data_IF_595433270157
#
_entry.id   IF_595433270157
#
_cell.length_a   1.000
_cell.length_b   1.000
_cell.length_c   1.000
_cell.angle_alpha   90.00
_cell.angle_beta   90.00
_cell.angle_gamma   90.00
#
_symmetry.space_group_name_H-M   'P 1'
#
loop_
_entity.id
_entity.type
_entity.pdbx_description
1 polymer ?
#
# COMPACT_ATOMS: atom_id res chain seq x y z
N UNK A 1 -23.65 6.59 2.31
CA UNK A 1 -23.23 5.53 1.22
C UNK A 1 -22.69 4.64 1.41
N UNK A 2 -22.93 3.25 1.53
CA UNK A 2 -22.14 1.82 1.51
C UNK A 2 -21.37 2.17 0.95
N UNK A 3 -20.68 1.42 1.08
CA UNK A 3 -18.74 1.02 0.00
C UNK A 3 -19.41 0.07 -0.72
N UNK A 4 -19.02 0.33 -2.15
CA UNK A 4 -19.23 -0.66 -3.55
C UNK A 4 -18.46 -1.52 -3.35
N UNK A 5 -18.38 -2.45 -2.98
CA UNK A 5 -17.37 -3.79 -2.69
C UNK A 5 -17.23 -4.40 -4.49
N UNK A 6 -15.95 -4.79 -4.54
CA UNK A 6 -15.58 -4.95 -5.87
C UNK A 6 -14.53 -6.67 -5.65
N UNK A 7 -15.00 -7.37 -6.64
CA UNK A 7 -13.62 -8.51 -6.23
C UNK A 7 -12.70 -8.54 -7.34
N UNK A 8 -11.91 -9.13 -6.71
CA UNK A 8 -10.46 -9.16 -8.04
C UNK A 8 -10.60 -10.20 -9.05
N UNK A 9 -10.24 -10.67 -9.64
CA UNK A 9 -10.14 -11.40 -11.42
C UNK A 9 -10.05 -12.95 -10.81
N UNK A 10 -9.29 -13.12 -9.34
CA UNK A 10 -9.19 -14.34 -8.52
C UNK A 10 -10.96 -15.01 -8.26
N UNK A 11 -11.00 -13.69 -7.67
CA UNK A 11 -12.27 -14.08 -6.97
C UNK A 11 -13.66 -14.37 -7.55
N UNK A 12 -13.66 -13.62 -8.75
CA UNK A 12 -14.18 -13.80 -10.05
C UNK A 12 -14.45 -15.05 -10.74
N UNK A 13 -13.23 -15.62 -10.64
CA UNK A 13 -12.76 -16.87 -11.34
C UNK A 13 -13.14 -17.96 -10.33
N UNK A 14 -12.96 -17.81 -8.98
CA UNK A 14 -13.42 -18.91 -8.17
C UNK A 14 -14.98 -18.74 -8.57
N UNK A 15 -15.47 -17.68 -8.67
CA UNK A 15 -17.18 -17.44 -8.57
C UNK A 15 -17.38 -18.22 -10.12
N UNK A 16 -16.92 -18.51 -10.97
CA UNK A 16 -17.02 -18.88 -12.40
C UNK A 16 -17.27 -20.21 -11.65
N UNK A 17 -16.03 -20.95 -11.34
CA UNK A 17 -15.59 -22.24 -11.62
C UNK A 17 -16.98 -22.82 -10.59
N UNK A 18 -17.09 -22.07 -9.90
CA UNK A 18 -18.16 -22.59 -8.52
C UNK A 18 -19.73 -22.68 -9.09
N UNK A 19 -19.98 -21.75 -10.26
CA UNK A 19 -21.15 -21.74 -10.39
C UNK A 19 -21.02 -22.44 -12.13
N UNK A 20 -20.01 -22.77 -12.68
CA UNK A 20 -19.65 -23.61 -13.64
C UNK A 20 -20.04 -25.52 -13.00
N UNK A 21 -19.52 -24.97 -11.84
CA UNK A 21 -20.15 -27.19 -11.04
C UNK A 21 -21.21 -27.42 -10.53
N UNK A 22 -21.88 -26.01 -10.16
CA UNK A 22 -23.46 -25.98 -9.59
C UNK A 22 -24.56 -24.33 -10.81
N UNK A 23 -24.76 -24.62 -12.10
CA UNK A 23 -25.35 -23.77 -12.73
C UNK A 23 -27.07 -23.80 -12.35
N UNK A 24 -27.64 -24.25 -11.47
CA UNK A 24 -28.86 -24.44 -10.90
C UNK A 24 -29.01 -23.28 -9.87
N UNK A 25 -28.02 -23.00 -9.43
CA UNK A 25 -28.03 -21.69 -8.21
C UNK A 25 -28.27 -20.13 -8.48
N UNK A 26 -29.00 -19.49 -8.01
CA UNK A 26 -29.74 -18.40 -8.23
C UNK A 26 -28.93 -17.29 -8.03
N UNK A 27 -28.72 -16.40 -8.45
CA UNK A 27 -28.19 -15.37 -8.00
C UNK A 27 -27.93 -14.45 -6.49
N UNK A 28 -28.61 -15.06 -5.94
CA UNK A 28 -28.87 -14.77 -4.33
C UNK A 28 -27.65 -15.55 -3.71
N UNK A 29 -28.36 -16.69 -3.80
CA UNK A 29 -27.52 -18.19 -3.06
C UNK A 29 -25.64 -17.54 -4.09
N UNK A 30 -25.70 -17.32 -4.77
CA UNK A 30 -24.35 -16.71 -5.83
C UNK A 30 -23.37 -15.73 -4.55
N UNK A 31 -25.10 -14.81 -4.71
CA UNK A 31 -24.25 -13.57 -3.46
C UNK A 31 -24.00 -14.00 -2.38
N UNK A 32 -24.94 -14.93 -1.64
CA UNK A 32 -24.15 -15.10 -0.25
C UNK A 32 -23.37 -15.99 -0.22
N UNK A 33 -22.65 -16.95 -1.04
CA UNK A 33 -21.65 -17.61 -1.30
C UNK A 33 -20.40 -16.72 -1.61
N UNK A 34 -20.76 -15.88 -2.13
CA UNK A 34 -19.43 -14.88 -2.24
C UNK A 34 -19.04 -13.43 -1.50
N UNK A 35 -20.44 -13.43 -0.24
CA UNK A 35 -20.01 -12.68 0.87
C UNK A 35 -19.41 -13.40 1.96
N UNK A 36 -19.40 -14.73 2.28
CA UNK A 36 -19.21 -15.60 3.21
C UNK A 36 -17.78 -16.09 2.44
N UNK A 37 -17.06 -16.49 1.69
CA UNK A 37 -16.01 -17.04 1.11
C UNK A 37 -15.20 -15.35 0.89
N UNK A 38 -15.59 -14.25 1.27
CA UNK A 38 -14.59 -13.13 0.94
C UNK A 38 -15.01 -11.79 1.79
N UNK A 39 -16.13 -11.63 2.38
CA UNK A 39 -16.53 -10.99 3.06
C UNK A 39 -17.26 -9.56 2.41
N UNK A 40 -17.86 -9.50 1.40
CA UNK A 40 -17.94 -9.23 0.04
C UNK A 40 -19.31 -8.87 -0.29
N UNK A 41 -20.21 -7.88 0.16
CA UNK A 41 -21.63 -7.48 -0.69
C UNK A 41 -21.28 -7.07 -1.55
N UNK A 42 -21.75 -7.86 -2.66
CA UNK A 42 -21.69 -7.71 -4.31
C UNK A 42 -23.54 -7.73 -4.57
N UNK A 43 -23.54 -7.01 -5.71
CA UNK A 43 -25.18 -6.64 -6.40
C UNK A 43 -25.13 -7.88 -7.35
N UNK A 44 -26.81 -8.13 -7.13
CA UNK A 44 -27.31 -9.36 -7.70
C UNK A 44 -26.49 -9.55 -9.36
N UNK A 45 -26.88 -8.21 -9.64
CA UNK A 45 -27.01 -8.15 -11.63
C UNK A 45 -25.45 -8.22 -11.57
N UNK A 46 -24.36 -7.89 -11.11
CA UNK A 46 -23.38 -7.97 -11.09
C UNK A 46 -22.46 -9.36 -10.39
N UNK A 47 -23.08 -9.90 -9.54
CA UNK A 47 -22.67 -11.92 -9.79
C UNK A 47 -23.32 -12.65 -10.64
N UNK A 48 -24.33 -12.02 -11.30
CA UNK A 48 -24.67 -13.18 -12.35
C UNK A 48 -24.18 -12.72 -13.70
N UNK A 49 -23.79 -11.10 -14.08
CA UNK A 49 -22.67 -11.02 -14.98
C UNK A 49 -21.48 -11.31 -15.03
N UNK A 50 -20.52 -11.67 -13.81
CA UNK A 50 -19.46 -12.20 -13.36
C UNK A 50 -19.34 -13.77 -13.91
N UNK A 51 -20.77 -14.45 -13.31
CA UNK A 51 -20.90 -15.91 -13.56
C UNK A 51 -20.99 -16.77 -14.76
N UNK A 52 -21.85 -15.60 -15.53
CA UNK A 52 -22.02 -15.84 -16.89
C UNK A 52 -20.85 -15.30 -18.29
N UNK A 53 -19.67 -15.02 -17.75
CA UNK A 53 -18.94 -14.27 -18.62
C UNK A 53 -17.72 -15.72 -18.13
N UNK A 54 -16.75 -15.54 -19.51
CA UNK A 54 -15.55 -16.59 -19.23
C UNK A 54 -14.56 -16.09 -18.47
N UNK A 55 -13.36 -17.26 -17.76
CA UNK A 55 -12.64 -16.64 -17.41
C UNK A 55 -11.49 -16.00 -17.53
N UNK A 56 -11.16 -15.14 -16.86
CA UNK A 56 -10.53 -13.99 -17.11
C UNK A 56 -8.86 -14.25 -16.86
N UNK A 57 -8.51 -14.54 -18.02
CA UNK A 57 -6.92 -14.64 -18.02
C UNK A 57 -6.21 -13.20 -17.75
N UNK A 58 -5.62 -13.13 -16.66
CA UNK A 58 -5.05 -11.86 -16.12
C UNK A 58 -4.05 -12.19 -15.40
N UNK A 59 -2.56 -11.82 -15.92
CA UNK A 59 -1.14 -11.59 -15.68
C UNK A 59 -1.20 -11.24 -13.87
N UNK A 60 -2.39 -10.89 -13.51
CA UNK A 60 -2.21 -10.13 -11.80
C UNK A 60 -3.97 -10.65 -11.79
N UNK A 61 -3.86 -11.92 -10.67
CA UNK A 61 -5.34 -12.31 -10.04
C UNK A 61 -5.72 -11.64 -9.01
N UNK A 62 -4.97 -10.21 -8.43
CA UNK A 62 -5.14 -9.35 -7.17
C UNK A 62 -6.18 -8.34 -8.13
N UNK A 63 -5.91 -7.99 -9.62
CA UNK A 63 -6.54 -6.73 -9.45
C UNK A 63 -7.82 -7.24 -9.98
N UNK A 64 -8.84 -5.50 -10.07
CA UNK A 64 -10.27 -5.59 -9.61
C UNK A 64 -11.05 -5.37 -11.02
N UNK A 65 -10.05 -4.63 -12.24
CA UNK A 65 -9.88 -4.85 -13.48
C UNK A 65 -9.41 -5.51 -14.01
N UNK A 66 -9.15 -6.13 -15.52
CA UNK A 66 -8.31 -6.19 -16.34
C UNK A 66 -7.93 -4.93 -17.00
N UNK A 67 -6.68 -4.52 -17.46
CA UNK A 67 -6.58 -3.37 -17.80
C UNK A 67 -4.89 -3.61 -19.38
N UNK A 68 -5.52 -3.58 -20.35
CA UNK A 68 -4.75 -3.49 -21.27
C UNK A 68 -3.78 -2.14 -21.16
N UNK A 69 -2.37 -2.13 -21.71
CA UNK A 69 -1.83 -0.61 -22.08
C UNK A 69 -1.65 -0.41 -23.26
N UNK A 70 -0.38 1.09 -23.64
CA UNK A 70 -0.40 1.49 -24.88
C UNK A 70 0.02 0.64 -25.87
N UNK A 71 0.62 -0.49 -25.82
CA UNK A 71 1.47 -1.59 -26.12
C UNK A 71 1.42 -2.97 -26.00
N UNK A 72 0.02 -3.82 -25.96
CA UNK A 72 -0.34 -5.05 -25.43
C UNK A 72 0.95 -6.24 -25.86
N UNK A 73 1.10 -6.37 -26.97
CA UNK A 73 2.09 -7.12 -27.84
C UNK A 73 3.53 -6.77 -27.20
N UNK A 74 4.33 -5.92 -26.94
CA UNK A 74 5.53 -5.60 -26.35
C UNK A 74 4.89 -6.15 -24.56
N UNK A 75 4.02 -5.53 -23.70
CA UNK A 75 3.62 -5.93 -22.51
C UNK A 75 3.83 -7.56 -22.57
N UNK A 76 3.03 -8.40 -23.77
CA UNK A 76 3.36 -9.49 -23.32
C UNK A 76 4.38 -10.35 -23.80
N UNK A 77 5.03 -9.85 -24.46
CA UNK A 77 6.63 -10.07 -25.05
C UNK A 77 7.39 -10.04 -23.82
N UNK A 78 7.37 -8.85 -23.35
CA UNK A 78 7.90 -8.87 -22.05
C UNK A 78 7.61 -9.31 -20.57
N UNK A 79 6.46 -9.38 -20.61
CA UNK A 79 5.97 -10.68 -19.51
C UNK A 79 6.74 -11.90 -19.90
N UNK A 80 6.85 -12.66 -21.25
CA UNK A 80 7.12 -13.64 -21.01
C UNK A 80 8.66 -14.01 -21.10
N UNK A 81 9.32 -13.44 -21.01
CA UNK A 81 10.84 -12.62 -20.83
C UNK A 81 10.94 -12.78 -19.28
N UNK A 82 10.15 -11.60 -18.54
CA UNK A 82 10.14 -12.31 -16.85
C UNK A 82 9.99 -13.70 -16.46
N UNK A 83 8.88 -14.14 -16.79
CA UNK A 83 8.70 -15.39 -16.55
C UNK A 83 9.45 -16.77 -16.85
N UNK A 84 10.06 -16.30 -18.19
CA UNK A 84 11.61 -16.95 -18.66
C UNK A 84 12.54 -17.12 -17.88
N UNK A 85 12.97 -16.12 -17.16
CA UNK A 85 14.14 -15.54 -16.71
C UNK A 85 14.07 -15.96 -15.03
N UNK A 86 12.91 -15.98 -14.43
CA UNK A 86 12.22 -15.94 -13.04
C UNK A 86 12.58 -17.64 -12.83
N UNK A 87 12.10 -19.17 -14.38
CA UNK A 87 12.32 -19.97 -14.23
C UNK A 87 13.46 -20.32 -13.92
N UNK A 88 14.83 -19.70 -15.09
CA UNK A 88 15.65 -20.17 -15.41
C UNK A 88 16.45 -19.84 -13.67
N UNK A 89 16.25 -19.24 -12.45
CA UNK A 89 17.04 -18.50 -11.05
C UNK A 89 16.25 -19.40 -10.30
N UNK A 90 15.30 -20.38 -10.96
CA UNK A 90 14.70 -21.04 -9.71
C UNK A 90 15.10 -20.98 -8.27
N UNK A 91 16.43 -21.88 -8.08
CA UNK A 91 17.28 -22.47 -7.45
C UNK A 91 17.91 -21.23 -6.30
N UNK A 92 17.70 -19.89 -6.24
CA UNK A 92 17.46 -18.62 -5.80
C UNK A 92 16.64 -18.01 -5.34
N UNK A 93 15.28 -18.19 -5.48
CA UNK A 93 14.02 -17.75 -5.59
C UNK A 93 13.52 -17.05 -3.88
N UNK A 94 13.24 -18.02 -3.13
CA UNK A 94 12.31 -17.38 -1.72
C UNK A 94 12.97 -16.72 -0.85
N UNK A 95 14.18 -16.43 -0.86
CA UNK A 95 14.90 -14.83 -0.13
C UNK A 95 14.77 -13.96 -0.80
N UNK A 96 15.08 -14.06 -2.38
CA UNK A 96 15.45 -13.11 -3.30
C UNK A 96 13.61 -12.34 -3.49
N UNK A 97 12.94 -12.81 -3.04
CA UNK A 97 11.31 -12.59 -3.55
C UNK A 97 11.28 -11.61 -2.68
N UNK A 98 11.62 -11.50 -1.64
CA UNK A 98 11.37 -10.21 -1.12
C UNK A 98 12.13 -8.84 -0.88
N UNK A 99 13.69 -8.83 -1.26
CA UNK A 99 14.53 -8.00 -1.63
C UNK A 99 14.63 -6.47 -2.77
N UNK A 100 13.59 -6.86 -2.96
CA UNK A 100 13.43 -6.23 -4.02
C UNK A 100 14.66 -6.88 -5.45
N UNK A 101 16.11 -7.29 -5.24
CA UNK A 101 16.99 -7.69 -5.64
C UNK A 101 17.04 -9.07 -6.89
N UNK A 102 16.14 -8.85 -7.79
CA UNK A 102 16.16 -9.58 -8.40
C UNK A 102 16.14 -8.52 -10.11
N UNK A 103 17.34 -8.71 -10.71
CA UNK A 103 17.99 -7.98 -11.73
C UNK A 103 16.85 -7.96 -12.59
N UNK A 104 16.29 -9.06 -13.00
CA UNK A 104 15.34 -8.98 -14.09
C UNK A 104 13.93 -7.98 -13.63
N UNK A 105 13.61 -7.74 -12.63
CA UNK A 105 12.57 -6.59 -11.82
C UNK A 105 13.22 -5.86 -11.93
N UNK A 106 14.58 -5.44 -11.91
CA UNK A 106 14.94 -4.17 -12.01
C UNK A 106 14.31 -2.91 -12.93
N UNK A 107 14.18 -1.53 -12.57
CA UNK A 107 13.42 -0.23 -13.95
C UNK A 107 14.35 -0.59 -14.84
N UNK A 108 15.52 -0.63 -14.66
CA UNK A 108 16.43 -0.51 -15.51
C UNK A 108 16.77 -1.45 -16.89
N UNK A 109 16.57 -2.47 -16.35
CA UNK A 109 16.69 -3.98 -16.71
C UNK A 109 15.35 -4.02 -17.78
N UNK A 110 14.40 -3.32 -17.26
CA UNK A 110 12.82 -2.87 -17.47
C UNK A 110 12.36 -2.54 -18.79
N UNK A 111 12.97 -1.47 -18.14
CA UNK A 111 12.86 -0.01 -19.59
C UNK A 111 13.95 -0.24 -20.66
N UNK A 112 14.93 -0.56 -20.43
CA UNK A 112 15.72 -1.06 -21.90
C UNK A 112 15.30 -2.18 -22.50
N UNK A 113 14.68 -3.44 -21.86
CA UNK A 113 13.93 -4.77 -22.80
C UNK A 113 12.59 -4.08 -22.99
N UNK A 114 12.18 -3.30 -22.47
CA UNK A 114 10.55 -2.79 -23.18
C UNK A 114 11.08 -2.09 -24.33
N UNK A 115 12.31 -1.34 -24.41
CA UNK A 115 12.72 -0.12 -25.57
C UNK A 115 13.16 -1.03 -26.94
N UNK A 116 13.94 -2.33 -26.19
CA UNK A 116 14.31 -2.98 -27.31
C UNK A 116 12.86 -3.75 -27.99
N UNK A 117 12.23 -4.46 -27.39
CA UNK A 117 11.30 -5.07 -27.78
C UNK A 117 10.15 -3.73 -28.62
N UNK A 118 9.96 -2.85 -28.09
CA UNK A 118 9.30 -1.93 -28.73
C UNK A 118 9.84 -0.91 -30.32
N UNK A 119 11.17 -1.04 -30.37
CA UNK A 119 12.05 -0.75 -31.47
C UNK A 119 12.09 -1.98 -32.47
N UNK A 120 12.37 -3.11 -32.01
CA UNK A 120 11.73 -4.29 -32.98
C UNK A 120 10.44 -4.64 -33.58
N UNK A 121 9.31 -3.84 -32.67
CA UNK A 121 7.65 -4.17 -32.91
C UNK A 121 7.39 -2.81 -33.76
N UNK A 122 7.83 -1.52 -33.63
CA UNK A 122 7.32 -0.65 -34.49
C UNK A 122 8.21 0.56 -34.88
N UNK A 123 9.76 0.16 -34.54
CA UNK A 123 10.68 1.23 -35.14
C UNK A 123 11.08 2.37 -33.83
N UNK A 124 12.25 3.10 -34.41
CA UNK A 124 12.99 3.72 -33.74
C UNK A 124 12.22 4.92 -33.00
N UNK A 125 11.08 5.25 -33.35
CA UNK A 125 10.81 6.99 -33.29
C UNK A 125 9.85 6.66 -31.87
N UNK A 126 9.69 5.25 -30.76
CA UNK A 126 8.90 4.74 -30.01
C UNK A 126 9.68 4.53 -28.55
N UNK A 127 9.54 5.25 -27.71
CA UNK A 127 9.92 4.38 -26.49
C UNK A 127 8.77 4.51 -25.36
N UNK A 128 9.35 3.97 -24.15
CA UNK A 128 8.59 4.09 -22.73
C UNK A 128 9.49 4.85 -21.84
N UNK A 129 8.78 5.58 -21.30
CA UNK A 129 9.19 5.99 -19.82
C UNK A 129 9.31 5.48 -18.49
N UNK A 130 10.28 5.30 -17.89
CA UNK A 130 10.39 4.72 -16.33
C UNK A 130 8.60 4.44 -15.90
N UNK A 131 8.13 5.64 -15.91
CA UNK A 131 6.65 6.15 -15.27
C UNK A 131 5.90 5.00 -15.99
N UNK A 132 6.07 4.51 -17.17
CA UNK A 132 5.17 3.34 -18.11
C UNK A 132 5.94 2.14 -17.14
N UNK A 133 6.82 1.61 -17.06
CA UNK A 133 7.73 0.58 -15.91
C UNK A 133 7.03 -0.01 -15.05
N UNK A 134 7.10 1.22 -14.15
CA UNK A 134 5.77 0.97 -12.53
C UNK A 134 4.45 0.63 -13.15
N UNK A 135 3.77 1.28 -14.12
CA UNK A 135 2.65 1.02 -14.43
C UNK A 135 2.48 -0.50 -15.52
N UNK A 136 3.25 -0.78 -15.69
CA UNK A 136 3.62 -2.06 -15.64
C UNK A 136 3.76 -3.50 -15.36
N UNK A 137 4.74 -3.12 -14.01
CA UNK A 137 4.86 -3.83 -13.05
C UNK A 137 3.93 -3.98 -11.70
N UNK A 138 2.92 -2.77 -11.41
CA UNK A 138 1.79 -3.00 -11.14
C UNK A 138 0.53 -3.60 -11.84
N UNK A 139 0.08 -3.53 -13.25
CA UNK A 139 -0.85 -4.14 -13.78
C UNK A 139 -0.52 -5.93 -14.15
N UNK A 140 0.77 -6.51 -14.36
CA UNK A 140 1.60 -7.77 -14.23
C UNK A 140 1.62 -8.20 -12.96
N UNK A 141 1.42 -8.07 -11.62
CA UNK A 141 1.60 -8.10 -10.25
C UNK A 141 2.52 -8.32 -9.57
N UNK A 142 3.67 -7.91 -10.48
CA UNK A 142 5.31 -7.38 -10.26
C UNK A 142 5.79 -6.34 -9.09
N UNK A 143 5.12 -5.83 -8.83
CA UNK A 143 5.00 -4.51 -8.01
C UNK A 143 5.57 -5.34 -6.67
N UNK A 144 6.75 -4.55 -6.12
CA UNK A 144 6.75 -5.22 -4.74
C UNK A 144 5.53 -5.44 -3.47
N UNK A 145 4.46 -4.55 -3.33
CA UNK A 145 3.88 -4.36 -2.31
C UNK A 145 2.54 -5.61 -2.92
N UNK A 146 2.50 -6.13 -4.42
CA UNK A 146 1.68 -6.99 -4.80
C UNK A 146 2.32 -8.49 -4.69
N UNK A 147 3.60 -8.61 -4.38
CA UNK A 147 4.34 -9.69 -4.50
C UNK A 147 4.29 -10.03 -2.89
N UNK A 148 5.00 -9.06 -2.01
CA UNK A 148 4.39 -9.20 -0.98
C UNK A 148 3.01 -9.42 0.07
N UNK A 149 1.74 -8.68 -0.50
CA UNK A 149 0.73 -9.37 -0.16
C UNK A 149 0.11 -10.59 -0.44
N UNK A 150 0.82 -11.07 -2.40
CA UNK A 150 0.71 -12.39 -2.54
C UNK A 150 1.05 -13.76 -1.76
N UNK A 151 2.28 -13.41 -1.36
CA UNK A 151 3.18 -13.89 -0.31
C UNK A 151 2.65 -14.39 1.16
N UNK A 152 2.34 -13.14 1.46
CA UNK A 152 1.11 -13.31 2.66
C UNK A 152 0.10 -14.39 2.34
N UNK A 153 -0.96 -13.95 1.39
CA UNK A 153 -1.87 -14.70 1.16
C UNK A 153 -2.06 -16.13 1.23
N UNK A 154 -0.74 -17.14 0.50
CA UNK A 154 -0.42 -18.31 0.28
C UNK A 154 -0.04 -18.66 1.40
N UNK A 155 0.39 -17.97 2.38
CA UNK A 155 1.28 -18.03 3.73
C UNK A 155 -0.19 -18.55 4.44
N UNK A 156 -1.30 -17.98 4.66
CA UNK A 156 -2.76 -17.90 5.18
C UNK A 156 -3.32 -19.28 4.39
N UNK A 157 -3.50 -19.37 3.20
CA UNK A 157 -4.57 -20.17 2.32
C UNK A 157 -3.66 -21.52 2.65
N UNK A 158 -2.02 -21.52 3.23
CA UNK A 158 -1.42 -23.10 3.47
C UNK A 158 -1.41 -23.33 5.34
N UNK A 159 -2.13 -22.37 6.05
CA UNK A 159 -2.85 -22.84 7.44
C UNK A 159 -3.84 -23.34 7.67
N UNK A 160 -4.93 -23.06 6.39
CA UNK A 160 -6.23 -22.95 6.54
C UNK A 160 -6.93 -24.93 6.01
N UNK A 161 -5.96 -25.34 5.58
CA UNK A 161 -6.31 -27.02 5.03
C UNK A 161 -7.05 -27.78 5.92
N UNK A 162 -8.12 -28.06 6.17
CA UNK A 162 -9.27 -28.76 6.99
C UNK A 162 -8.19 -30.49 7.54
N UNK A 163 -8.00 -30.70 7.84
CA UNK A 163 -7.47 -32.19 8.33
C UNK A 163 -8.88 -33.41 8.46
N UNK A 164 -9.12 -33.51 6.98
CA UNK A 164 -10.18 -34.49 6.94
C UNK A 164 -9.39 -36.61 6.83
N UNK A 165 -9.80 -36.58 8.51
CA UNK A 165 -9.65 -37.86 9.05
C UNK A 165 -10.01 -39.04 7.94
N UNK A 166 -8.92 -39.51 7.24
CA UNK A 166 -9.45 -40.84 6.41
C UNK A 166 -9.40 -42.13 7.33
N UNK A 167 -10.87 -42.98 7.35
CA UNK A 167 -10.55 -43.95 8.69
C UNK A 167 -9.62 -45.03 7.53
N UNK A 168 -8.57 -46.29 8.84
CA UNK A 168 -8.37 -47.13 8.14
C UNK A 168 -9.40 -48.10 8.26
N UNK A 169 -9.37 -48.95 7.32
CA UNK A 169 -10.45 -50.25 6.98
C UNK A 169 -9.89 -51.52 6.36
N UNK A 170 -9.00 -52.20 6.92
CA UNK A 170 -8.20 -53.75 6.94
C UNK A 170 -9.30 -54.29 6.72
N UNK A 171 -9.46 -55.87 6.18
CA UNK A 171 -8.48 -56.80 6.10
C UNK A 171 -9.14 -57.37 5.01
N UNK A 172 -7.86 -58.81 3.84
CA UNK A 172 -8.67 -59.51 3.42
C UNK A 172 -7.36 -60.23 2.72
N UNK A 173 -6.43 -61.10 3.39
CA UNK A 173 -5.99 -62.67 3.52
C UNK A 173 -6.02 -63.33 4.64
N UNK A 174 -6.70 -64.53 4.55
CA UNK A 174 -6.31 -65.96 4.82
C UNK A 174 -7.21 -65.91 6.59
N UNK A 175 -8.01 -66.79 6.46
CA UNK A 175 -8.74 -67.96 7.50
C UNK A 175 -8.11 -68.98 7.88
N UNK A 176 -8.11 -69.99 8.54
CA UNK A 176 -9.10 -70.29 9.50
C UNK A 176 -8.60 -70.71 11.15
N UNK A 177 -9.63 -71.17 11.65
CA UNK A 177 -9.82 -71.84 12.96
C UNK A 177 -10.72 -71.84 14.32
N UNK A 178 -11.92 -72.60 14.61
CA UNK A 178 -12.38 -72.91 15.60
C UNK A 178 -12.50 -72.18 17.09
N UNK A 179 -13.26 -73.10 18.08
CA UNK A 179 -13.72 -72.76 19.30
C UNK A 179 -14.60 -71.43 19.29
N UNK A 180 -16.32 -71.71 19.78
CA UNK A 180 -16.46 -71.93 21.51
C UNK A 180 -16.27 -71.29 22.56
N UNK A 181 -17.07 -70.56 23.04
CA UNK A 181 -19.14 -71.43 23.90
C UNK A 181 -19.64 -70.57 24.11
N UNK A 182 -21.27 -70.60 23.97
CA UNK A 182 -22.35 -70.29 25.03
C UNK A 182 -22.05 -68.74 25.78
N UNK A 183 -23.80 -68.19 26.25
CA UNK A 183 -24.36 -68.18 27.41
C UNK A 183 -24.03 -66.45 27.88
N UNK A 184 -24.65 -66.01 28.50
CA UNK A 184 -26.03 -65.99 28.64
C UNK A 184 -26.93 -65.02 29.20
N UNK A 185 -27.92 -64.82 29.35
CA UNK A 185 -29.56 -63.87 29.86
C UNK A 185 -29.48 -62.75 31.05
N UNK A 186 -29.96 -61.79 30.71
CA UNK A 186 -30.53 -60.76 31.84
C UNK A 186 -31.07 -59.94 30.87
N UNK A 187 -32.55 -59.33 30.65
CA UNK A 187 -33.58 -58.79 31.31
C UNK A 187 -33.17 -57.93 32.22
N UNK A 188 -33.87 -56.74 32.61
CA UNK A 188 -35.59 -56.39 32.84
C UNK A 188 -35.65 -55.15 32.15
N UNK A 189 -37.47 -54.95 31.83
CA UNK A 189 -38.19 -53.83 32.06
C UNK A 189 -38.00 -52.16 32.10
N UNK A 190 -38.57 -51.25 32.67
CA UNK A 190 -39.51 -51.04 31.76
C UNK A 190 -39.81 -49.02 31.57
N UNK A 191 -40.48 -48.09 31.19
CA UNK A 191 -41.84 -48.81 30.72
C UNK A 191 -42.40 -46.88 30.23
N UNK A 192 -43.38 -47.03 29.06
CA UNK A 192 -44.42 -46.31 28.97
C UNK A 192 -44.72 -44.80 29.49
N UNK A 193 -44.99 -43.99 28.90
CA UNK A 193 -46.01 -43.77 27.46
C UNK A 193 -46.62 -42.51 27.59
N UNK A 194 -47.50 -41.93 26.32
CA UNK A 194 -48.37 -40.75 26.36
C UNK A 194 -47.66 -39.80 25.55
N UNK A 195 -48.00 -39.27 23.68
CA UNK A 195 -49.31 -38.49 23.44
C UNK A 195 -49.80 -37.32 23.83
N UNK A 196 -50.28 -36.28 23.33
CA UNK A 196 -50.14 -36.48 21.47
C UNK A 196 -51.17 -35.18 21.34
N UNK A 197 -51.75 -35.47 19.45
CA UNK A 197 -52.57 -33.69 18.84
C UNK A 197 -51.71 -32.42 18.97
N UNK A 198 -52.40 -31.82 18.19
CA UNK A 198 -53.31 -31.57 17.49
C UNK A 198 -53.18 -31.46 15.96
N UNK A 199 -54.08 -31.09 14.99
CA UNK A 199 -53.73 -30.40 13.69
C UNK A 199 -54.47 -29.36 13.37
N UNK A 200 -54.13 -28.67 12.41
CA UNK A 200 -55.03 -27.67 11.78
C UNK A 200 -54.66 -27.03 9.87
N UNK A 201 -55.42 -27.16 9.49
CA UNK A 201 -55.41 -27.19 7.91
C UNK A 201 -56.13 -25.61 7.57
N UNK A 202 -55.65 -24.74 7.01
CA UNK A 202 -56.45 -23.52 6.21
C UNK A 202 -56.16 -23.59 4.40
N UNK A 203 -56.96 -23.62 3.92
CA UNK A 203 -57.14 -23.80 2.30
C UNK A 203 -57.51 -22.13 1.80
N UNK A 204 -57.79 -22.64 0.65
CA UNK A 204 -58.72 -21.72 -0.54
C UNK A 204 -58.39 -20.00 -0.90
N UNK A 205 -57.77 -19.70 -1.76
CA UNK A 205 -58.39 -18.95 -2.73
C UNK A 205 -57.48 -18.51 -3.92
N UNK A 206 -57.79 -18.11 -5.44
CA UNK A 206 -57.22 -17.92 -6.17
C UNK A 206 -57.49 -16.82 -6.64
N UNK A 207 -56.46 -16.15 -7.74
CA UNK A 207 -56.97 -15.29 -9.13
C UNK A 207 -56.47 -15.11 -9.76
N UNK A 208 -56.89 -15.84 -11.04
CA UNK A 208 -55.58 -15.44 -12.48
C UNK A 208 -56.64 -14.27 -12.73
N UNK A 209 -55.96 -13.01 -13.37
CA UNK A 209 -56.16 -13.27 -14.98
C UNK A 209 -54.99 -12.64 -15.84
N UNK A 210 -55.09 -12.41 -17.21
CA UNK A 210 -53.96 -12.70 -18.34
C UNK A 210 -54.39 -11.18 -18.90
N UNK A 211 -53.69 -11.92 -20.63
CA UNK A 211 -53.43 -10.84 -21.33
C UNK A 211 -53.20 -9.26 -21.68
N UNK A 212 -52.50 -9.00 -23.04
CA UNK A 212 -52.29 -9.17 -23.39
C UNK A 212 -50.98 -8.58 -24.43
N UNK A 213 -50.30 -8.90 -25.85
CA UNK A 213 -49.31 -8.09 -26.69
C UNK A 213 -49.13 -6.91 -26.93
N UNK A 214 -47.92 -6.27 -26.83
CA UNK A 214 -47.72 -4.99 -27.54
C UNK A 214 -46.05 -4.61 -28.24
N UNK A 215 -46.27 -5.47 -29.46
CA UNK A 215 -44.85 -4.86 -30.26
C UNK A 215 -44.85 -3.70 -30.66
N UNK A 216 -44.08 -2.89 -31.45
CA UNK A 216 -43.26 -1.83 -32.33
C UNK A 216 -42.84 -0.80 -32.17
N UNK A 217 -41.45 -1.07 -32.66
CA UNK A 217 -40.30 -0.44 -33.25
C UNK A 217 -40.08 1.31 -33.15
N UNK A 218 -39.57 2.07 -32.76
CA UNK A 218 -38.45 3.11 -33.38
C UNK A 218 -38.56 4.52 -33.55
N UNK A 219 -37.38 5.02 -33.47
CA UNK A 219 -36.85 6.49 -34.55
C UNK A 219 -37.01 7.76 -33.53
N UNK A 220 -35.92 8.35 -33.59
CA UNK A 220 -35.79 9.61 -33.88
C UNK A 220 -35.97 10.75 -32.77
N UNK A 221 -34.93 11.08 -32.05
CA UNK A 221 -34.47 12.70 -32.32
C UNK A 221 -34.96 13.77 -32.67
N UNK A 222 -35.16 15.00 -31.64
CA UNK A 222 -34.71 15.79 -32.38
C UNK A 222 -34.07 17.25 -30.95
N UNK A 223 -32.95 17.70 -31.42
CA UNK A 223 -33.02 18.90 -30.11
C UNK A 223 -33.24 20.51 -30.62
N UNK A 224 -33.99 21.23 -29.89
CA UNK A 224 -34.61 22.63 -30.09
C UNK A 224 -34.67 23.31 -28.83
N UNK A 225 -33.82 24.47 -29.15
CA UNK A 225 -33.68 25.30 -28.11
C UNK A 225 -34.10 26.95 -28.66
N UNK A 226 -34.92 27.13 -27.75
CA UNK A 226 -35.85 28.98 -27.86
C UNK A 226 -36.86 29.02 -26.90
N UNK A 227 -37.45 29.68 -26.42
CA UNK A 227 -36.85 30.92 -25.19
C UNK A 227 -37.91 31.54 -24.66
N UNK A 228 -37.61 32.29 -23.65
CA UNK A 228 -38.25 33.32 -22.40
C UNK A 228 -39.87 33.69 -22.91
N UNK A 229 -40.48 33.44 -21.52
CA UNK A 229 -41.65 34.57 -21.25
C UNK A 229 -41.58 34.60 -19.34
N UNK A 230 -42.09 35.68 -18.38
CA UNK A 230 -41.68 35.51 -17.61
C UNK A 230 -43.25 35.59 -16.83
N UNK A 231 -43.80 35.11 -15.63
CA UNK A 231 -44.14 35.32 -14.75
C UNK A 231 -44.09 35.43 -12.97
N UNK A 232 -43.89 36.27 -12.19
CA UNK A 232 -43.88 36.05 -10.77
C UNK A 232 -45.15 35.43 -10.30
N UNK A 233 -45.48 34.63 -8.94
CA UNK A 233 -45.37 34.88 -7.41
C UNK A 233 -45.55 33.85 -6.54
N UNK A 234 -45.24 34.28 -4.99
CA UNK A 234 -44.66 33.91 -4.32
C UNK A 234 -45.81 33.13 -3.02
N UNK A 235 -45.26 32.69 -2.46
CA UNK A 235 -45.69 31.72 -1.69
C UNK A 235 -46.62 31.43 -0.17
N UNK A 236 -46.76 30.39 0.13
CA UNK A 236 -46.38 29.89 1.65
C UNK A 236 -46.15 28.33 1.61
N UNK A 237 -45.10 27.40 2.46
CA UNK A 237 -45.79 27.33 3.70
C UNK A 237 -44.21 26.89 4.40
N UNK A 238 -44.08 27.93 5.82
CA UNK A 238 -42.97 27.40 6.63
C UNK A 238 -43.66 25.38 7.42
N UNK A 239 -42.49 24.35 7.49
CA UNK A 239 -42.90 23.60 8.30
C UNK A 239 -41.11 23.86 9.22
N UNK A 240 -41.34 23.75 10.40
CA UNK A 240 -40.21 24.28 11.73
C UNK A 240 -39.65 23.30 11.79
N UNK A 241 -38.39 23.49 12.47
CA UNK A 241 -37.03 22.53 12.19
C UNK A 241 -37.78 21.15 13.21
N UNK A 242 -36.90 20.76 13.29
CA UNK A 242 -36.64 19.43 14.14
C UNK A 242 -34.59 19.24 13.87
N UNK A 243 -34.58 19.39 15.09
CA UNK A 243 -33.17 19.02 14.90
C UNK A 243 -32.36 17.69 15.10
N UNK A 244 -31.52 17.29 14.19
CA UNK A 244 -30.87 15.60 14.29
C UNK A 244 -30.00 15.82 15.57
N UNK A 245 -29.83 15.04 16.62
CA UNK A 245 -28.84 15.26 17.51
C UNK A 245 -27.52 14.97 16.97
N UNK A 246 -26.38 15.43 17.08
CA UNK A 246 -24.96 15.58 16.35
C UNK A 246 -24.58 14.08 16.62
N UNK A 247 -24.51 13.06 15.89
CA UNK A 247 -24.08 11.75 15.18
C UNK A 247 -22.72 12.27 14.60
N UNK A 248 -21.61 11.64 15.45
CA UNK A 248 -20.54 11.91 14.88
C UNK A 248 -19.80 10.84 13.31
N UNK A 249 -20.42 12.18 11.95
CA UNK A 249 -20.34 11.37 10.93
C UNK A 249 -18.72 12.32 10.18
N UNK A 250 -17.89 11.73 10.73
CA UNK A 250 -16.47 12.21 10.44
C UNK A 250 -15.96 12.02 8.23
N UNK A 251 -16.49 13.30 8.08
CA UNK A 251 -16.47 14.03 6.75
C UNK A 251 -15.02 13.50 5.73
N UNK A 252 -15.27 13.31 4.70
CA UNK A 252 -13.65 12.46 4.25
C UNK A 252 -13.14 13.36 3.36
N UNK A 253 -13.80 14.92 2.94
CA UNK A 253 -13.50 15.86 2.05
C UNK A 253 -13.30 17.14 2.86
N UNK A 254 -12.24 18.07 2.29
CA UNK A 254 -12.63 18.77 2.79
C UNK A 254 -13.63 20.54 2.17
N UNK A 255 -14.01 20.78 2.32
CA UNK A 255 -15.11 21.86 2.21
C UNK A 255 -14.95 23.50 2.75
N UNK A 256 -15.39 24.57 1.89
CA UNK A 256 -14.51 25.63 2.05
C UNK A 256 -15.04 25.96 3.61
N UNK A 257 -15.83 25.79 4.76
CA UNK A 257 -15.88 25.93 5.82
C UNK A 257 -14.41 25.33 6.70
N UNK A 258 -13.89 24.02 6.22
CA UNK A 258 -13.12 23.62 6.50
C UNK A 258 -11.71 24.10 6.29
N UNK A 259 -11.87 24.30 4.91
CA UNK A 259 -10.28 24.92 4.44
C UNK A 259 -10.19 26.83 5.08
N UNK A 260 -11.51 27.26 5.99
CA UNK A 260 -11.38 28.16 6.09
C UNK A 260 -10.57 27.72 8.06
N UNK A 261 -11.17 27.14 8.32
CA UNK A 261 -10.88 26.17 10.21
C UNK A 261 -9.34 25.79 9.73
N UNK A 262 -8.64 25.31 8.50
CA UNK A 262 -7.58 24.74 8.12
C UNK A 262 -6.63 26.54 7.80
N UNK A 263 -7.11 26.61 7.91
CA UNK A 263 -6.30 28.10 7.17
C UNK A 263 -5.98 29.07 8.31
N UNK A 264 -7.23 29.24 9.32
CA UNK A 264 -7.17 30.09 10.29
C UNK A 264 -6.46 29.30 11.61
N UNK A 265 -6.43 28.38 11.45
CA UNK A 265 -5.22 27.32 12.91
C UNK A 265 -3.85 27.46 12.22
N UNK A 266 -3.78 27.26 10.91
CA UNK A 266 -2.30 26.83 10.15
C UNK A 266 -1.65 28.84 10.63
N UNK A 267 -2.72 29.91 10.37
CA UNK A 267 -2.32 31.34 10.86
C UNK A 267 -1.94 31.31 12.02
N UNK A 268 -2.57 30.67 13.20
CA UNK A 268 -2.20 30.76 14.87
C UNK A 268 -1.14 29.35 14.85
N UNK A 269 -1.10 28.89 14.89
CA UNK A 269 0.32 27.70 14.92
C UNK A 269 1.00 27.99 13.87
N UNK A 270 1.25 28.70 12.45
CA UNK A 270 2.18 28.65 11.88
C UNK A 270 3.25 27.70 11.72
N UNK A 271 2.93 26.47 11.07
CA UNK A 271 4.02 25.86 11.12
C UNK A 271 5.03 26.09 10.05
N UNK A 272 5.40 26.70 9.39
CA UNK A 272 6.53 26.79 8.58
C UNK A 272 7.70 27.55 9.53
N UNK A 273 7.20 27.94 11.12
CA UNK A 273 8.02 28.67 11.99
C UNK A 273 9.04 27.60 12.91
N UNK A 274 8.29 26.26 12.88
CA UNK A 274 8.98 25.36 13.53
C UNK A 274 10.63 25.26 12.90
N UNK A 275 11.48 24.53 14.27
CA UNK A 275 12.78 23.72 13.96
C UNK A 275 12.37 22.81 12.87
N UNK A 276 13.27 21.94 11.91
CA UNK A 276 13.09 20.92 11.60
C UNK A 276 13.15 19.22 11.89
N UNK A 277 13.14 19.47 13.76
CA UNK A 277 13.04 18.29 14.66
C UNK A 277 11.22 18.61 14.57
N UNK A 278 10.68 19.57 14.94
CA UNK A 278 9.31 19.56 15.13
C UNK A 278 8.25 19.73 14.27
N UNK A 279 7.03 18.60 14.01
CA UNK A 279 6.31 19.26 13.09
C UNK A 279 5.29 20.00 13.17
N UNK A 280 5.51 20.99 12.75
CA UNK A 280 4.54 22.34 12.98
C UNK A 280 3.03 21.75 12.13
N UNK A 281 2.55 21.01 11.50
CA UNK A 281 1.87 20.45 10.85
C UNK A 281 1.37 19.34 11.86
N UNK A 282 1.97 18.73 12.27
CA UNK A 282 1.13 17.57 13.50
C UNK A 282 0.82 18.64 15.28
N UNK A 283 1.19 19.61 15.04
CA UNK A 283 0.29 20.67 15.90
C UNK A 283 -0.99 21.32 15.02
N UNK A 284 -1.17 21.72 14.12
CA UNK A 284 -2.23 21.95 13.17
C UNK A 284 -3.19 20.65 13.02
N UNK A 285 -2.68 19.85 12.89
CA UNK A 285 -3.96 18.36 12.85
C UNK A 285 -3.93 18.13 14.28
N UNK A 286 -3.87 18.36 15.63
CA UNK A 286 -3.92 18.00 16.69
C UNK A 286 -5.24 18.86 17.28
N UNK A 287 -4.59 20.36 16.84
CA UNK A 287 -5.53 21.33 17.47
C UNK A 287 -7.11 21.43 16.07
N UNK A 288 -6.89 21.25 14.95
CA UNK A 288 -7.93 20.49 14.51
C UNK A 288 -8.87 19.84 14.92
N UNK A 289 -8.68 19.08 15.98
CA UNK A 289 -9.21 17.33 16.42
C UNK A 289 -10.38 18.29 17.47
N UNK A 290 -9.42 19.32 18.41
CA UNK A 290 -9.84 20.20 19.55
C UNK A 290 -11.25 20.72 19.18
N UNK A 291 -11.04 21.62 17.80
CA UNK A 291 -12.12 22.16 17.41
C UNK A 291 -13.34 21.36 17.29
N UNK A 292 -14.59 21.63 17.86
CA UNK A 292 -15.82 20.64 17.82
C UNK A 292 -16.46 20.49 16.79
N UNK A 293 -16.14 21.79 15.59
CA UNK A 293 -17.21 21.51 14.47
C UNK A 293 -16.44 20.70 13.24
N UNK A 294 -14.50 21.11 13.54
CA UNK A 294 -13.75 20.66 12.13
C UNK A 294 -14.25 18.58 12.56
N UNK A 295 -14.96 18.57 11.55
CA UNK A 295 -15.48 16.70 11.31
C UNK A 295 -14.58 16.25 10.40
N UNK A 296 -13.55 16.49 10.32
CA UNK A 296 -12.28 15.51 9.48
C UNK A 296 -11.02 15.36 10.35
N UNK A 297 -10.92 13.80 10.83
CA UNK A 297 -10.12 13.37 10.49
C UNK A 297 -8.89 13.14 9.54
N UNK A 298 -7.92 14.38 9.99
CA UNK A 298 -6.98 14.41 9.01
C UNK A 298 -5.55 14.25 9.63
N UNK A 299 -4.70 13.72 9.15
CA UNK A 299 -2.79 14.22 9.22
C UNK A 299 -2.48 15.02 8.97
N UNK A 300 -1.09 15.45 9.30
CA UNK A 300 -0.27 16.36 9.24
C UNK A 300 -0.16 16.45 7.54
N UNK A 301 0.24 15.70 7.16
CA UNK A 301 0.37 15.80 5.43
C UNK A 301 -0.94 15.78 4.99
N UNK A 302 -1.93 15.04 5.31
CA UNK A 302 -2.97 15.95 4.53
C UNK A 302 -3.50 16.76 4.60
N UNK A 303 -2.96 18.09 5.97
CA UNK A 303 -3.36 19.39 5.85
C UNK A 303 -2.52 19.99 5.27
N UNK A 304 -1.19 19.71 5.15
CA UNK A 304 0.23 20.34 4.51
C UNK A 304 -0.22 20.24 2.97
N UNK A 305 -0.82 19.31 2.47
CA UNK A 305 -0.98 18.72 0.96
C UNK A 305 -2.62 19.52 0.56
N UNK A 306 -2.97 20.16 1.36
CA UNK A 306 -4.69 20.55 1.21
C UNK A 306 -4.12 22.32 0.69
N UNK A 307 -3.69 22.44 1.70
CA UNK A 307 -3.08 24.26 1.91
C UNK A 307 -1.95 24.56 0.67
N UNK A 308 -0.78 23.36 0.48
CA UNK A 308 -0.38 23.82 -0.60
C UNK A 308 -0.99 23.80 -1.80
N UNK A 309 -2.01 23.01 -1.95
CA UNK A 309 -2.91 23.03 -3.68
C UNK A 309 -4.27 24.43 -3.13
N UNK A 310 -4.28 24.82 -2.43
CA UNK A 310 -4.99 26.16 -2.31
C UNK A 310 -4.25 27.38 -2.54
N UNK A 311 -3.05 27.36 -2.14
CA UNK A 311 -1.74 28.29 -2.37
C UNK A 311 -1.55 28.20 -4.29
N UNK A 312 -1.67 26.79 -4.18
CA UNK A 312 -0.92 26.68 -5.80
C UNK A 312 -2.48 27.20 -6.57
N UNK A 313 -4.03 27.04 -6.18
CA UNK A 313 -4.74 27.40 -7.23
C UNK A 313 -5.00 28.93 -6.85
N UNK A 314 -4.50 29.81 -6.44
CA UNK A 314 -4.79 30.61 -5.69
C UNK A 314 -3.05 31.62 -6.59
N UNK A 315 -2.25 31.26 -6.34
CA UNK A 315 -1.14 31.35 -7.68
C UNK A 315 -1.75 31.38 -9.09
N UNK A 316 -2.32 30.51 -9.37
CA UNK A 316 -2.62 29.83 -10.50
C UNK A 316 -4.19 30.56 -11.13
N UNK A 317 -4.84 31.84 -10.14
CA UNK A 317 -5.77 32.37 -10.27
C UNK A 317 -7.33 31.81 -10.34
N UNK A 318 -6.67 30.37 -10.08
CA UNK A 318 -8.15 29.54 -10.16
C UNK A 318 -9.38 29.66 -8.97
N UNK A 319 -10.41 31.33 -9.26
CA UNK A 319 -11.32 30.84 -8.47
C UNK A 319 -12.29 30.34 -8.33
N UNK A 320 -12.47 29.35 -9.77
CA UNK A 320 -13.49 28.35 -9.87
C UNK A 320 -13.18 27.30 -8.74
N UNK A 321 -12.11 26.79 -8.92
CA UNK A 321 -11.68 26.02 -8.15
C UNK A 321 -11.76 26.04 -6.51
N UNK A 322 -11.22 27.06 -6.29
CA UNK A 322 -11.48 28.12 -4.91
C UNK A 322 -13.32 27.74 -4.25
N UNK A 323 -13.45 28.39 -5.23
CA UNK A 323 -15.06 28.84 -5.33
C UNK A 323 -16.32 27.33 -5.03
N UNK A 324 -15.82 26.53 -5.78
CA UNK A 324 -16.47 24.79 -5.91
C UNK A 324 -17.45 24.31 -5.57
N UNK A 325 -16.96 25.10 -3.61
CA UNK A 325 -17.72 24.07 -2.26
C UNK A 325 -18.01 25.13 -1.12
N UNK A 326 -17.92 26.08 -1.43
CA UNK A 326 -19.08 27.37 -0.61
C UNK A 326 -19.44 28.22 -1.34
N UNK A 327 -20.10 29.12 -0.36
CA UNK A 327 -21.12 30.10 -0.51
C UNK A 327 -20.11 31.98 -0.84
N UNK A 328 -20.57 32.36 -1.45
CA UNK A 328 -19.67 33.56 -2.13
C UNK A 328 -19.09 34.45 -0.81
N UNK A 329 -19.47 34.61 0.91
CA UNK A 329 -18.82 35.21 1.84
C UNK A 329 -17.84 33.87 2.41
N UNK A 330 -17.42 32.90 2.47
CA UNK A 330 -16.55 31.30 2.24
C UNK A 330 -15.58 31.67 1.47
N UNK A 331 -15.92 32.16 -0.07
CA UNK A 331 -15.01 32.33 -1.07
C UNK A 331 -14.16 33.52 -0.56
N UNK A 332 -15.03 34.57 -0.17
CA UNK A 332 -14.17 35.90 0.20
C UNK A 332 -13.02 35.78 1.39
N UNK A 333 -13.19 35.37 2.21
CA UNK A 333 -12.64 34.98 3.71
C UNK A 333 -11.62 34.06 3.22
N UNK A 334 -11.85 33.06 2.17
CA UNK A 334 -11.14 32.05 1.85
C UNK A 334 -9.85 32.62 1.53
N UNK A 335 -9.95 33.33 0.13
CA UNK A 335 -9.08 34.38 -0.82
C UNK A 335 -8.58 35.08 0.14
N UNK A 336 -8.97 36.08 1.10
CA UNK A 336 -8.19 37.27 2.75
C UNK A 336 -7.50 35.79 3.27
N UNK A 337 -7.73 34.96 3.68
CA UNK A 337 -6.06 33.96 4.51
C UNK A 337 -5.62 33.33 3.47
N UNK A 338 -5.95 32.92 2.46
CA UNK A 338 -5.00 32.14 1.96
C UNK A 338 -3.92 33.28 1.69
N UNK A 339 -4.26 34.72 0.97
CA UNK A 339 -3.43 35.78 0.91
C UNK A 339 -2.45 35.93 1.72
N UNK A 340 -2.87 36.48 2.96
CA UNK A 340 -2.57 36.46 4.48
C UNK A 340 -1.11 35.24 4.87
N UNK A 341 -1.38 33.79 4.16
CA UNK A 341 -0.72 32.53 4.88
C UNK A 341 0.25 32.67 3.46
N UNK A 342 -0.29 33.13 2.56
CA UNK A 342 1.68 33.38 1.14
C UNK A 342 2.21 34.47 1.67
N UNK A 343 1.82 35.37 2.26
CA UNK A 343 2.27 36.83 2.70
C UNK A 343 3.11 35.97 3.68
N UNK A 344 2.38 35.32 4.94
CA UNK A 344 3.71 34.87 6.22
C UNK A 344 4.03 33.85 5.86
N UNK A 345 4.22 32.99 4.67
CA UNK A 345 5.41 32.12 4.34
C UNK A 345 6.71 32.73 3.50
N UNK A 346 6.32 33.56 2.36
CA UNK A 346 7.25 34.18 1.54
C UNK A 346 7.90 34.90 2.96
N UNK A 347 7.30 36.04 3.75
CA UNK A 347 8.44 36.80 4.79
C UNK A 347 9.28 35.49 5.43
N UNK A 348 8.42 35.04 5.70
CA UNK A 348 9.55 33.65 6.98
C UNK A 348 10.58 33.04 6.00
N UNK A 349 10.39 32.60 4.71
CA UNK A 349 11.41 32.25 3.51
C UNK A 349 12.43 33.24 3.18
N UNK A 350 12.02 34.50 3.11
CA UNK A 350 13.05 35.58 2.65
C UNK A 350 14.17 35.92 3.76
N UNK A 351 13.39 35.91 5.05
CA UNK A 351 13.99 35.94 6.38
C UNK A 351 15.05 35.02 6.85
N UNK A 352 14.41 33.79 6.69
CA UNK A 352 15.28 32.50 6.58
C UNK A 352 16.54 32.58 5.71
N UNK A 353 16.85 32.75 4.23
CA UNK A 353 17.63 33.42 3.71
C UNK A 353 18.89 34.42 4.25
N UNK A 354 17.80 35.60 4.24
CA UNK A 354 18.62 36.36 4.54
C UNK A 354 20.08 36.63 6.03
N UNK A 355 19.04 35.65 6.59
CA UNK A 355 19.81 35.50 8.22
C UNK A 355 20.96 34.42 7.57
N UNK A 356 21.11 33.28 6.93
CA UNK A 356 21.85 32.74 6.47
C UNK A 356 22.78 33.34 5.72
N UNK A 357 22.57 34.59 4.42
CA UNK A 357 23.51 35.08 3.82
C UNK A 357 24.16 36.02 4.85
N UNK A 358 23.71 36.78 5.82
CA UNK A 358 24.55 37.77 6.80
C UNK A 358 25.60 37.01 7.27
N UNK A 359 25.10 35.55 7.55
CA UNK A 359 26.27 34.74 8.33
C UNK A 359 26.99 34.03 7.33
N UNK A 360 27.07 34.58 6.12
CA UNK A 360 28.16 33.73 5.11
C UNK A 360 28.86 34.81 5.31
N UNK A 361 28.38 36.21 5.05
CA UNK A 361 29.27 37.33 4.57
C UNK A 361 30.12 37.69 6.17
N UNK A 362 30.06 37.24 7.00
CA UNK A 362 30.70 37.35 8.29
C UNK A 362 31.71 36.12 8.34
N UNK A 363 32.04 35.48 7.43
CA UNK A 363 32.74 34.48 7.75
C UNK A 363 33.74 34.75 7.06
N UNK A 364 34.48 36.12 6.41
CA UNK A 364 35.56 35.81 5.27
C UNK A 364 36.48 37.14 6.53
N UNK A 365 37.85 37.18 6.20
CA UNK A 365 38.78 38.19 7.04
C UNK A 365 39.32 39.15 5.87
N UNK A 366 39.41 40.50 5.91
CA UNK A 366 39.91 41.47 4.92
C UNK A 366 41.47 40.92 5.05
N UNK A 367 41.83 40.45 3.91
CA UNK A 367 42.89 40.31 3.21
C UNK A 367 43.11 41.66 2.19
N UNK A 368 44.07 42.67 3.07
CA UNK A 368 44.66 44.05 2.49
C UNK A 368 45.78 43.75 1.22
N UNK A 369 45.62 44.29 0.04
CA UNK A 369 46.78 44.63 -0.79
C UNK A 369 46.57 45.41 -1.58
N UNK A 370 47.55 46.60 -2.04
CA UNK A 370 47.22 47.86 -2.45
C UNK A 370 47.39 47.89 -3.84
N UNK A 371 46.82 48.83 -4.54
CA UNK A 371 47.23 49.25 -5.76
C UNK A 371 48.18 48.84 -6.68
N UNK A 372 46.94 49.17 -8.26
CA UNK A 372 48.26 50.21 -9.42
C UNK A 372 46.97 50.70 -9.78
N UNK A 373 46.81 51.91 -10.58
CA UNK A 373 46.63 52.66 -11.54
C UNK A 373 46.81 52.52 -13.15
N UNK A 374 45.79 52.29 -13.89
CA UNK A 374 45.99 53.26 -15.21
C UNK A 374 44.41 53.93 -15.33
N UNK A 375 44.82 54.94 -16.00
CA UNK A 375 43.21 55.86 -16.32
C UNK A 375 43.21 55.46 -18.07
N UNK A 376 42.11 55.73 -18.17
CA UNK A 376 41.27 56.30 -19.33
C UNK A 376 39.72 56.46 -19.38
N UNK A 377 39.87 57.71 -20.50
CA UNK A 377 38.01 58.66 -19.75
C UNK A 377 37.60 58.27 -21.34
N UNK A 378 36.44 57.79 -21.75
CA UNK A 378 35.53 58.27 -22.39
C UNK A 378 33.91 57.78 -22.18
N UNK A 379 32.87 58.71 -22.64
CA UNK A 379 31.50 58.40 -22.35
C UNK A 379 31.01 56.93 -23.08
N UNK A 380 30.17 56.22 -22.75
CA UNK A 380 28.94 55.97 -23.49
C UNK A 380 27.90 55.63 -21.82
N UNK A 381 26.96 56.38 -21.61
CA UNK A 381 25.54 55.79 -20.82
C UNK A 381 24.68 55.80 -21.53
N UNK A 382 23.79 54.84 -20.89
CA UNK A 382 22.69 54.29 -20.99
C UNK A 382 22.11 53.41 -22.25
N UNK A 383 22.86 52.54 -22.26
CA UNK A 383 22.75 50.99 -22.85
C UNK A 383 22.99 49.83 -21.94
N UNK A 384 23.55 49.58 -20.81
CA UNK A 384 23.74 48.65 -20.20
C UNK A 384 23.06 48.21 -19.07
N UNK A 385 21.96 48.75 -18.79
CA UNK A 385 20.80 48.33 -17.93
C UNK A 385 20.15 47.53 -18.07
N UNK A 386 19.99 46.78 -19.18
CA UNK A 386 19.24 45.63 -19.21
C UNK A 386 19.38 44.13 -19.59
N UNK A 387 20.72 44.43 -19.69
CA UNK A 387 21.57 42.96 -19.67
C UNK A 387 22.06 42.57 -18.30
N UNK A 388 22.62 42.78 -17.70
CA UNK A 388 23.32 42.98 -16.10
C UNK A 388 21.68 41.52 -15.02
N UNK A 389 20.90 42.33 -15.19
CA UNK A 389 19.77 41.61 -14.72
C UNK A 389 19.40 39.79 -15.25
N UNK A 390 19.72 39.74 -16.33
CA UNK A 390 19.78 38.36 -17.45
C UNK A 390 20.62 37.19 -16.44
N UNK A 391 22.12 37.91 -16.67
CA UNK A 391 23.06 37.47 -16.04
C UNK A 391 23.01 36.85 -14.59
N UNK A 392 22.53 37.73 -13.61
CA UNK A 392 22.69 37.74 -12.33
C UNK A 392 22.20 36.29 -11.98
N UNK A 393 20.80 36.25 -12.47
CA UNK A 393 19.71 34.99 -12.80
C UNK A 393 20.34 34.04 -13.07
N UNK A 394 21.10 34.11 -13.70
CA UNK A 394 21.58 32.56 -14.07
C UNK A 394 22.57 31.66 -13.36
N UNK A 395 23.19 32.79 -12.79
CA UNK A 395 24.33 32.58 -11.16
C UNK A 395 23.58 32.57 -10.15
N UNK A 396 22.44 32.98 -9.96
CA UNK A 396 22.06 32.47 -8.65
C UNK A 396 21.14 31.42 -8.67
N UNK A 397 21.03 30.88 -10.06
CA UNK A 397 20.13 29.39 -10.70
C UNK A 397 21.11 28.22 -10.28
N UNK A 398 22.51 28.46 -10.92
CA UNK A 398 23.67 27.69 -10.80
C UNK A 398 23.91 27.75 -9.38
N UNK A 399 24.23 28.50 -8.56
CA UNK A 399 24.27 28.61 -6.96
C UNK A 399 23.40 27.75 -6.37
N UNK A 400 21.66 27.83 -6.99
CA UNK A 400 21.27 26.83 -6.12
C UNK A 400 20.82 25.58 -6.77
N UNK A 401 21.32 25.46 -7.56
CA UNK A 401 21.73 24.12 -8.10
C UNK A 401 22.72 22.87 -7.16
N UNK A 402 23.78 23.93 -7.14
CA UNK A 402 24.97 23.70 -6.62
C UNK A 402 24.96 23.27 -4.73
N UNK A 403 23.91 23.88 -4.40
CA UNK A 403 23.51 23.87 -3.35
C UNK A 403 22.53 22.76 -2.74
N UNK A 404 21.49 22.52 -3.68
CA UNK A 404 20.77 20.81 -3.79
C UNK A 404 22.03 20.15 -4.01
N UNK A 405 23.21 19.94 -5.07
CA UNK A 405 23.74 19.08 -5.32
C UNK A 405 24.56 18.39 -4.15
N UNK A 406 25.25 19.13 -3.56
CA UNK A 406 25.64 19.22 -1.84
C UNK A 406 24.98 18.70 -0.91
N UNK A 407 23.28 19.31 -0.81
CA UNK A 407 22.72 18.37 -0.30
C UNK A 407 22.51 17.03 -0.48
N UNK A 408 22.32 17.02 -1.45
CA UNK A 408 22.43 15.41 -1.95
C UNK A 408 23.37 14.64 -1.69
N UNK A 409 24.44 15.08 -2.00
CA UNK A 409 26.03 14.52 -1.50
C UNK A 409 26.39 13.96 -0.10
N UNK A 410 25.60 15.05 0.80
CA UNK A 410 25.73 14.99 1.78
C UNK A 410 24.76 13.91 2.64
N UNK A 411 23.23 13.74 2.46
CA UNK A 411 22.36 13.12 2.41
C UNK A 411 22.86 11.18 1.80
N UNK A 412 23.34 11.36 0.74
CA UNK A 412 24.01 9.74 0.29
C UNK A 412 25.47 9.51 1.02
N UNK A 413 25.99 10.32 1.22
CA UNK A 413 27.57 10.14 2.02
C UNK A 413 26.96 9.73 3.68
N UNK A 414 25.58 9.98 4.26
CA UNK A 414 25.41 9.77 5.58
C UNK A 414 24.40 8.41 5.74
N UNK A 415 24.26 8.21 4.43
CA UNK A 415 23.08 7.26 3.84
C UNK A 415 24.40 5.80 3.39
N UNK A 416 25.25 5.98 2.85
CA UNK A 416 26.65 5.79 2.95
C UNK A 416 27.13 5.29 4.38
N UNK A 417 27.54 6.27 5.52
CA UNK A 417 27.92 5.65 7.27
C UNK A 417 27.08 5.31 7.37
N UNK A 418 25.82 5.12 7.37
CA UNK A 418 24.82 4.22 8.34
C UNK A 418 24.97 2.97 7.74
N UNK A 419 24.93 2.37 6.06
CA UNK A 419 24.86 0.99 6.16
C UNK A 419 26.52 0.54 5.53
N UNK A 420 27.38 1.29 6.26
CA UNK A 420 28.67 0.70 6.35
C UNK A 420 28.61 0.25 8.05
N UNK A 421 28.34 1.05 8.96
CA UNK A 421 28.06 0.69 10.50
C UNK A 421 27.00 -0.24 10.53
N UNK A 422 26.20 -0.77 9.62
CA UNK A 422 25.03 -2.23 9.74
C UNK A 422 26.19 -3.35 9.13
N UNK A 423 26.87 -2.96 8.12
CA UNK A 423 28.20 -3.96 8.16
C UNK A 423 28.67 -4.23 9.21
N UNK A 424 29.57 -2.96 9.42
CA UNK A 424 30.63 -3.53 10.66
C UNK A 424 29.52 -3.91 11.98
N UNK A 425 28.45 -3.57 12.25
CA UNK A 425 27.88 -4.43 13.27
C UNK A 425 27.19 -6.09 13.18
N UNK A 426 27.20 -6.11 11.77
CA UNK A 426 26.59 -7.94 11.21
C UNK A 426 28.33 -8.30 11.48
N UNK A 427 29.42 -7.52 10.94
CA UNK A 427 30.65 -8.13 10.99
C UNK A 427 31.30 -8.46 12.92
N UNK A 428 30.85 -7.66 13.74
CA UNK A 428 31.29 -8.07 15.09
C UNK A 428 30.42 -9.11 15.86
N UNK A 429 28.87 -9.08 14.94
CA UNK A 429 28.77 -10.17 15.35
C UNK A 429 28.68 -11.84 15.03
N UNK A 430 29.02 -11.83 13.85
CA UNK A 430 29.64 -12.75 13.17
C UNK A 430 30.90 -13.37 13.96
N UNK A 431 31.77 -12.09 13.99
CA UNK A 431 33.30 -12.68 14.92
C UNK A 431 32.86 -13.35 15.87
N UNK A 432 32.08 -12.26 16.96
CA UNK A 432 31.91 -12.99 18.22
C UNK A 432 30.92 -14.44 18.30
N UNK A 433 30.31 -14.60 17.44
CA UNK A 433 29.66 -16.32 17.02
C UNK A 433 30.40 -17.33 16.84
N UNK A 434 31.72 -16.99 15.95
CA UNK A 434 32.91 -17.75 15.68
C UNK A 434 34.11 -17.94 17.17
N UNK A 435 34.19 -17.04 17.57
CA UNK A 435 34.94 -16.91 18.64
C UNK A 435 34.03 -17.77 19.97
N UNK A 436 33.17 -17.82 20.01
CA UNK A 436 32.13 -18.71 20.98
C UNK A 436 32.24 -19.92 20.68
N UNK A 437 31.88 -20.26 19.08
CA UNK A 437 32.08 -21.31 19.15
C UNK A 437 33.50 -22.25 18.97
N UNK A 438 34.29 -21.28 18.62
CA UNK A 438 35.89 -21.95 19.24
C UNK A 438 36.21 -22.06 20.23
N UNK A 439 35.49 -21.08 21.33
CA UNK A 439 35.64 -22.01 22.83
C UNK A 439 35.15 -22.79 23.62
N UNK A 440 33.62 -22.91 22.79
CA UNK A 440 33.01 -23.95 22.88
C UNK A 440 33.28 -25.11 22.76
N UNK A 441 34.23 -25.40 21.53
CA UNK A 441 34.71 -26.70 21.14
C UNK A 441 36.02 -26.83 21.62
N UNK A 442 37.16 -26.07 22.06
CA UNK A 442 38.26 -26.41 23.16
C UNK A 442 37.54 -26.29 24.58
N UNK A 443 36.86 -25.98 25.19
CA UNK A 443 36.48 -26.44 26.41
C UNK A 443 36.10 -28.29 26.43
N UNK A 444 35.16 -28.53 24.85
CA UNK A 444 34.49 -29.69 24.58
C UNK A 444 36.11 -30.51 24.41
N UNK A 445 36.85 -30.26 23.81
CA UNK A 445 38.32 -31.02 23.73
C UNK A 445 39.19 -30.95 25.21
N UNK A 446 39.16 -30.14 25.83
CA UNK A 446 39.64 -30.42 26.90
C UNK A 446 39.11 -31.04 28.11
N UNK A 447 37.38 -31.34 28.35
CA UNK A 447 36.90 -31.98 28.81
C UNK A 447 36.73 -33.47 28.43
N UNK A 448 36.92 -33.76 27.37
CA UNK A 448 37.72 -35.02 26.74
C UNK A 448 39.71 -35.80 26.95
N UNK A 449 40.43 -34.34 27.15
CA UNK A 449 41.08 -35.07 27.34
C UNK A 449 41.31 -35.44 29.05
N UNK A 450 40.54 -34.65 30.33
CA UNK A 450 40.63 -34.73 31.26
C UNK A 450 39.71 -36.34 31.76
N UNK A 451 38.71 -36.59 30.79
CA UNK A 451 38.31 -38.00 30.86
C UNK A 451 39.09 -38.61 30.18
N UNK A 452 40.00 -38.73 29.62
CA UNK A 452 41.07 -39.66 29.31
C UNK A 452 42.35 -39.59 30.13
N UNK A 453 42.67 -38.58 30.57
CA UNK A 453 43.36 -38.50 31.77
C UNK A 453 42.62 -39.60 33.31
N UNK A 454 41.93 -39.54 33.58
CA UNK A 454 41.00 -40.25 34.65
C UNK A 454 40.86 -41.64 34.20
N UNK A 455 40.36 -42.19 32.92
CA UNK A 455 40.52 -43.33 32.44
C UNK A 455 41.42 -44.06 32.71
N UNK A 456 42.98 -43.35 32.09
CA UNK A 456 44.36 -43.96 32.47
C UNK A 456 44.89 -44.02 34.26
N UNK A 457 44.43 -42.83 34.38
CA UNK A 457 44.48 -43.05 36.52
C UNK A 457 43.73 -44.61 37.07
N UNK A 458 42.65 -44.52 36.50
CA UNK A 458 41.79 -45.63 37.11
C UNK A 458 42.32 -47.18 36.39
N UNK A 459 42.61 -47.04 35.00
CA UNK A 459 43.50 -48.31 34.30
C UNK A 459 44.79 -48.56 35.16
N UNK A 460 45.48 -47.73 35.66
CA UNK A 460 46.33 -48.28 36.74
C UNK A 460 46.20 -48.36 37.94
N UNK A 461 45.25 -48.13 39.01
CA UNK A 461 44.95 -47.80 39.75
C UNK A 461 44.50 -49.27 40.30
N UNK A 462 43.79 -49.74 38.94
CA UNK A 462 43.00 -51.27 38.88
C UNK A 462 44.07 -52.20 38.72
N UNK A 463 45.41 -51.79 38.06
CA UNK A 463 46.07 -52.87 37.59
C UNK A 463 47.02 -52.94 38.69
N UNK A 464 47.20 -51.97 39.49
CA UNK A 464 48.03 -51.82 40.90
C UNK A 464 47.44 -52.99 42.01
N UNK A 465 46.44 -52.27 41.87
CA UNK A 465 45.40 -53.48 42.76
C UNK A 465 45.42 -55.20 42.41
N UNK A 466 45.11 -55.52 40.90
CA UNK A 466 45.87 -56.69 40.75
C UNK A 466 46.80 -57.48 40.69
N UNK A 467 47.59 -56.35 40.49
CA UNK A 467 49.11 -56.79 41.13
C UNK A 467 49.16 -56.85 42.52
N UNK A 468 48.95 -56.54 43.38
CA UNK A 468 49.12 -56.48 44.82
C UNK A 468 48.16 -57.65 45.44
N UNK A 469 46.86 -58.15 44.88
CA UNK A 469 46.46 -59.54 44.88
C UNK A 469 47.05 -60.75 44.32
N UNK A 470 47.36 -61.07 43.29
CA UNK A 470 48.88 -61.80 43.11
C UNK A 470 49.72 -62.21 43.95
N UNK A 471 50.38 -60.89 43.92
CA UNK A 471 51.24 -60.99 45.39
C UNK A 471 51.12 -61.65 46.74
N UNK A 472 49.42 -61.74 46.98
CA UNK A 472 49.19 -62.76 48.11
C UNK A 472 48.79 -63.99 48.17
N UNK A 473 48.70 -64.38 46.56
CA UNK A 473 48.48 -65.76 46.40
C UNK A 473 49.35 -66.95 46.18
N UNK A 474 50.76 -65.83 46.06
CA UNK A 474 52.00 -66.61 46.54
C UNK A 474 52.31 -66.87 47.51
#
# INVERSE_FOLDING_TARGET
>A
MPARHHLTIAEKNTLRAFHRERPDLTQEQLREWTHERFGKWVGRSTIGKVASMPEEVCANPSAKRNQTGRYPDMERELYRFIVSTVRQNQNQMDEALLRDELPVLSEAVLWTKANEILKRLRGDDQSVSVGWVQRFKKRHGLHRSQRVLRLQQSADESVEAPEAEAPEAAVAITTPVAAETSSETGASMAQEQSAGDESAEVEVLASEQATVDGDGSAKRAREGEETDDEKELSPPHKKAATSPQSGRINRKQFSSAADIELLTEVLATKPWAFTPEMDGWQHVALNLRDVGDYRLDKTAGACQARVALLLEHLRAGNTAALHKSGMEDEFARKQELLTEVQQKITASTGFAVDVHQRSNEMALPPSVTQETAVTQVADTSNVVAATETSVGHDHDAERRLELLERKMERELAEQRRHADEQVRQLERLQRTQLETQQTQHAQLLATIQQQQAMMLDLIKSVSSIQQAQAKKQE
#
